data_IF_722136932142
#
_entry.id   IF_722136932142
#
_cell.length_a   1.000
_cell.length_b   1.000
_cell.length_c   1.000
_cell.angle_alpha   90.00
_cell.angle_beta   90.00
_cell.angle_gamma   90.00
#
_symmetry.space_group_name_H-M   'P 1'
#
loop_
_entity.id
_entity.type
_entity.pdbx_description
1 polymer ?
#
# COMPACT_ATOMS: atom_id res chain seq x y z
N UNK A 1 -5.46 -27.39 -10.45
CA UNK A 1 -5.27 -26.72 -8.63
C UNK A 1 -5.58 -25.00 -8.81
N UNK A 2 -6.36 -24.66 -7.91
CA UNK A 2 -6.28 -23.13 -8.24
C UNK A 2 -6.03 -22.55 -6.81
N UNK A 3 -4.47 -22.10 -6.76
CA UNK A 3 -3.86 -21.73 -6.21
C UNK A 3 -5.08 -20.09 -6.02
N UNK A 4 -5.02 -20.11 -4.61
CA UNK A 4 -6.13 -19.56 -3.89
C UNK A 4 -5.07 -18.40 -3.30
N UNK A 5 -5.05 -17.28 -3.46
CA UNK A 5 -3.93 -16.37 -3.27
C UNK A 5 -5.15 -14.94 -2.31
N UNK A 6 -5.35 -15.37 -1.41
CA UNK A 6 -6.20 -14.33 -0.19
C UNK A 6 -5.78 -13.07 -0.67
N UNK A 7 -6.69 -12.22 -1.19
CA UNK A 7 -6.37 -10.51 -1.20
C UNK A 7 -5.50 -10.04 -0.07
N UNK A 8 -4.70 -8.98 0.17
CA UNK A 8 -4.00 -8.72 1.75
C UNK A 8 -4.76 -8.34 2.53
N UNK A 9 -6.31 -8.71 2.61
CA UNK A 9 -6.37 -8.49 4.43
C UNK A 9 -6.43 -9.66 5.32
N UNK A 10 -5.51 -10.72 4.97
CA UNK A 10 -5.27 -11.65 5.39
C UNK A 10 -3.67 -12.20 5.48
N UNK A 11 -2.33 -11.17 5.20
CA UNK A 11 -1.09 -10.95 5.72
C UNK A 11 -0.68 -10.74 6.28
N UNK A 12 -0.13 -11.36 7.73
CA UNK A 12 0.55 -11.38 8.66
C UNK A 12 1.66 -10.21 8.52
N UNK A 13 1.85 -8.80 8.16
CA UNK A 13 2.91 -8.24 8.25
C UNK A 13 3.22 -7.09 8.99
N UNK A 14 4.31 -6.93 9.24
CA UNK A 14 5.08 -5.96 10.37
C UNK A 14 4.99 -4.70 9.55
N UNK A 15 5.65 -4.83 8.25
CA UNK A 15 5.80 -3.84 7.55
C UNK A 15 4.90 -4.14 6.29
N UNK A 16 3.96 -3.68 6.10
CA UNK A 16 3.40 -3.67 4.35
C UNK A 16 3.73 -2.84 3.67
N UNK A 17 4.28 -1.83 3.84
CA UNK A 17 4.94 -0.78 3.06
C UNK A 17 6.23 -1.48 2.27
N UNK A 18 7.33 -1.92 2.90
CA UNK A 18 8.33 -2.92 2.74
C UNK A 18 7.99 -3.83 2.19
N UNK A 19 7.26 -4.87 2.67
CA UNK A 19 6.89 -5.67 1.64
C UNK A 19 6.81 -5.74 0.00
N UNK A 20 5.49 -4.50 -0.13
CA UNK A 20 5.17 -4.17 -1.27
C UNK A 20 6.59 -3.72 -2.12
N UNK A 21 7.29 -3.01 -1.51
CA UNK A 21 8.66 -2.48 -2.31
C UNK A 21 9.45 -3.69 -2.31
N UNK A 22 9.93 -4.79 -1.75
CA UNK A 22 10.58 -5.97 -2.20
C UNK A 22 10.06 -6.09 -3.30
N UNK A 23 9.10 -6.70 -3.02
CA UNK A 23 8.49 -7.56 -4.02
C UNK A 23 8.09 -6.45 -5.50
N UNK A 24 7.64 -5.16 -5.74
CA UNK A 24 8.19 -4.69 -6.75
C UNK A 24 9.05 -5.05 -7.15
N UNK A 25 10.44 -4.16 -6.45
CA UNK A 25 11.77 -4.76 -6.46
C UNK A 25 12.57 -6.02 -7.24
N UNK A 26 11.44 -7.19 -6.67
CA UNK A 26 11.56 -8.36 -7.33
C UNK A 26 11.10 -8.99 -8.57
N UNK A 27 9.49 -8.40 -8.76
CA UNK A 27 8.59 -8.13 -9.74
C UNK A 27 9.45 -7.51 -11.48
N UNK A 28 10.46 -6.87 -10.68
CA UNK A 28 10.82 -5.67 -12.57
C UNK A 28 11.61 -6.76 -12.71
N UNK A 29 12.88 -7.47 -11.71
CA UNK A 29 13.61 -8.32 -12.88
C UNK A 29 12.82 -9.92 -11.71
N UNK A 30 11.86 -10.40 -12.78
CA UNK A 30 11.65 -11.83 -12.14
C UNK A 30 12.38 -13.22 -12.01
N UNK A 31 13.22 -12.84 -13.54
CA UNK A 31 14.11 -14.27 -13.20
C UNK A 31 15.66 -13.86 -12.93
N UNK A 32 15.92 -12.78 -11.97
CA UNK A 32 17.19 -12.73 -11.49
C UNK A 32 17.18 -12.93 -10.12
N UNK A 33 18.65 -13.73 -9.30
CA UNK A 33 18.47 -13.51 -8.02
C UNK A 33 19.14 -12.47 -7.46
N UNK A 34 18.56 -11.90 -6.72
CA UNK A 34 18.95 -10.25 -6.03
C UNK A 34 19.55 -11.05 -4.61
N UNK A 35 21.02 -10.53 -4.51
CA UNK A 35 21.92 -10.76 -3.09
C UNK A 35 21.34 -9.85 -2.04
N UNK A 36 21.25 -10.57 -0.72
CA UNK A 36 20.76 -9.60 0.04
C UNK A 36 21.73 -8.52 0.39
N UNK A 37 22.69 -8.04 -0.17
CA UNK A 37 23.84 -7.24 0.16
C UNK A 37 23.22 -5.96 -1.34
N UNK A 38 22.35 -6.23 -2.10
CA UNK A 38 21.86 -5.43 -3.06
C UNK A 38 20.76 -5.02 -3.00
N UNK A 39 19.91 -5.91 -2.10
CA UNK A 39 18.36 -5.70 -1.77
C UNK A 39 18.64 -4.28 -0.42
N UNK A 40 19.62 -4.71 -0.02
CA UNK A 40 19.77 -3.71 1.69
C UNK A 40 20.20 -2.46 1.10
N UNK A 41 20.61 -2.11 -0.08
CA UNK A 41 21.35 -0.67 -0.39
C UNK A 41 20.00 -0.04 -0.88
N UNK A 42 19.06 -0.75 -1.76
CA UNK A 42 17.88 -0.55 -2.11
C UNK A 42 17.26 0.19 -1.11
N UNK A 43 17.36 -0.15 -0.28
CA UNK A 43 16.40 0.16 1.12
C UNK A 43 16.98 0.25 2.47
N UNK A 44 17.80 1.67 2.30
CA UNK A 44 18.93 1.93 3.53
C UNK A 44 17.50 2.61 4.88
N UNK A 45 16.41 2.90 4.68
CA UNK A 45 15.57 3.52 5.69
C UNK A 45 15.03 2.75 6.78
N UNK A 46 15.21 1.30 6.57
CA UNK A 46 14.37 0.51 6.42
C UNK A 46 15.84 -0.92 7.83
N UNK A 47 16.87 -0.50 7.25
CA UNK A 47 17.69 -1.21 7.79
C UNK A 47 17.73 -2.75 7.42
N UNK A 48 19.16 -3.41 7.45
CA UNK A 48 19.44 -4.36 7.20
C UNK A 48 18.50 -5.53 7.77
N UNK A 49 18.05 -5.74 9.02
CA UNK A 49 17.62 -6.43 10.08
C UNK A 49 15.82 -6.34 9.95
N UNK A 50 15.18 -5.45 9.67
CA UNK A 50 13.86 -5.25 9.34
C UNK A 50 13.66 -5.98 7.95
N UNK A 51 14.57 -5.80 6.73
CA UNK A 51 14.56 -6.04 5.34
C UNK A 51 14.73 -7.59 5.24
N UNK A 52 16.01 -7.90 6.12
CA UNK A 52 16.04 -9.35 6.03
C UNK A 52 14.52 -10.04 6.87
N UNK A 53 14.11 -9.92 8.07
CA UNK A 53 13.28 -10.14 8.79
C UNK A 53 11.65 -10.20 7.23
N UNK A 54 11.81 -9.04 6.61
CA UNK A 54 10.41 -9.16 5.78
C UNK A 54 10.83 -10.25 4.49
N UNK A 55 11.57 -10.28 4.20
CA UNK A 55 12.15 -11.34 3.31
C UNK A 55 11.74 -12.57 3.95
N UNK A 56 12.11 -12.68 5.18
CA UNK A 56 11.85 -14.20 6.04
C UNK A 56 10.04 -14.46 5.78
N UNK A 57 9.22 -13.27 5.84
CA UNK A 57 8.24 -13.79 5.94
C UNK A 57 7.22 -14.16 4.61
N UNK A 58 7.66 -13.23 3.54
CA UNK A 58 7.69 -13.32 2.10
C UNK A 58 8.24 -14.50 1.35
N UNK A 59 9.00 -15.45 2.33
CA UNK A 59 9.33 -16.82 1.82
C UNK A 59 8.38 -18.04 2.59
N UNK A 60 8.06 -17.54 3.98
CA UNK A 60 7.21 -18.02 4.39
C UNK A 60 5.68 -18.45 3.93
N UNK A 61 5.16 -17.29 3.19
CA UNK A 61 4.47 -17.37 2.59
C UNK A 61 4.24 -17.54 0.78
N UNK A 62 5.26 -17.94 0.30
CA UNK A 62 5.68 -18.61 -0.84
C UNK A 62 5.43 -17.46 -2.35
N UNK A 63 5.54 -15.76 -1.73
CA UNK A 63 5.89 -15.50 -2.97
C UNK A 63 7.39 -14.97 -3.09
N UNK A 64 8.58 -15.42 -2.75
CA UNK A 64 9.65 -14.95 -2.80
C UNK A 64 10.33 -16.81 -2.28
N UNK A 65 11.14 -17.40 -2.78
CA UNK A 65 12.48 -17.79 -3.00
C UNK A 65 13.43 -17.51 -2.69
N UNK A 66 14.04 -18.45 -1.94
CA UNK A 66 15.74 -17.90 -1.42
C UNK A 66 16.48 -19.14 -1.67
N UNK A 67 17.74 -19.34 -1.84
CA UNK A 67 19.00 -20.05 -2.32
C UNK A 67 19.70 -19.53 -2.44
N UNK A 68 20.22 -20.72 -1.40
CA UNK A 68 21.81 -19.97 -0.85
C UNK A 68 22.95 -19.76 -1.39
N UNK A 69 23.46 -18.35 -0.82
CA UNK A 69 24.68 -18.41 -2.34
C UNK A 69 24.27 -17.17 -3.62
N UNK A 70 23.14 -17.41 -3.86
CA UNK A 70 22.53 -16.68 -4.69
C UNK A 70 21.17 -15.32 -4.85
N UNK A 71 20.72 -15.73 -3.34
CA UNK A 71 20.25 -14.43 -2.58
C UNK A 71 18.77 -15.27 -3.12
N UNK A 72 17.50 -13.82 -3.47
CA UNK A 72 15.82 -14.02 -3.29
C UNK A 72 15.53 -13.88 -4.84
N UNK A 73 14.33 -14.25 -5.15
CA UNK A 73 13.74 -14.24 -6.49
C UNK A 73 12.17 -14.82 -6.12
N UNK A 74 11.90 -14.01 -7.28
CA UNK A 74 10.35 -14.27 -7.41
C UNK A 74 9.90 -15.45 -7.70
N UNK A 75 8.56 -15.65 -6.59
CA UNK A 75 8.57 -16.89 -6.73
C UNK A 75 7.04 -17.29 -7.38
N UNK A 76 6.33 -16.10 -7.19
CA UNK A 76 5.24 -15.91 -8.29
C UNK A 76 5.07 -15.52 -9.57
N UNK A 77 4.46 -15.51 -10.10
CA UNK A 77 4.05 -14.67 -11.88
C UNK A 77 4.12 -13.25 -11.97
N UNK A 78 5.21 -12.89 -12.64
CA UNK A 78 5.15 -11.51 -12.49
C UNK A 78 3.80 -10.96 -12.51
N UNK A 79 2.69 -11.07 -13.28
CA UNK A 79 1.77 -10.40 -13.14
C UNK A 79 0.56 -10.04 -11.57
N UNK A 80 0.92 -11.88 -11.58
CA UNK A 80 0.48 -11.50 -9.84
C UNK A 80 1.23 -11.07 -9.06
N UNK A 81 2.96 -11.12 -8.81
CA UNK A 81 3.56 -9.96 -7.94
C UNK A 81 2.58 -8.06 -8.20
N UNK A 82 2.57 -7.77 -9.14
CA UNK A 82 1.90 -6.61 -9.90
C UNK A 82 0.81 -6.24 -9.58
N UNK A 83 -0.25 -7.23 -9.70
CA UNK A 83 -1.61 -7.45 -9.04
C UNK A 83 -1.91 -7.27 -7.32
N UNK A 84 -0.85 -8.48 -6.43
CA UNK A 84 -1.13 -8.61 -5.48
C UNK A 84 -0.08 -7.52 -4.62
N UNK A 85 0.53 -6.36 -5.22
CA UNK A 85 1.08 -5.30 -4.87
C UNK A 85 1.48 -4.07 -5.58
N UNK A 86 0.66 -4.29 -6.82
CA UNK A 86 -0.24 -2.78 -7.30
C UNK A 86 -0.45 -2.04 -6.75
N UNK A 87 -1.54 -2.56 -5.78
CA UNK A 87 -1.71 -1.60 -4.44
C UNK A 87 -0.74 -0.90 -3.93
N UNK A 88 -0.46 0.20 -3.97
CA UNK A 88 0.46 1.29 -3.95
C UNK A 88 -0.36 2.08 -2.69
N UNK A 89 -0.57 1.08 -1.74
CA UNK A 89 -1.19 2.20 -0.48
C UNK A 89 -0.04 2.92 -0.06
N UNK A 90 0.32 3.99 -0.10
CA UNK A 90 1.20 4.68 0.13
C UNK A 90 1.07 5.12 1.77
N UNK A 91 1.44 5.14 2.82
CA UNK A 91 1.51 5.02 3.89
C UNK A 91 0.08 6.72 4.13
N UNK A 92 0.58 7.45 3.62
CA UNK A 92 -0.52 8.80 3.17
C UNK A 92 -2.38 8.14 2.61
N UNK A 93 -2.07 7.27 1.74
CA UNK A 93 -3.23 6.33 1.59
C UNK A 93 -3.88 5.19 2.82
N UNK A 94 -3.19 4.73 3.49
CA UNK A 94 -2.93 4.42 4.66
C UNK A 94 -4.00 5.09 6.18
N UNK A 95 -3.58 6.03 5.49
CA UNK A 95 -3.98 6.97 6.67
C UNK A 95 -5.23 8.02 6.42
N UNK A 96 -5.26 8.00 5.24
CA UNK A 96 -6.60 8.74 4.58
C UNK A 96 -7.50 7.49 4.74
N UNK A 97 -7.37 6.24 4.17
CA UNK A 97 -8.38 4.95 4.92
C UNK A 97 -8.62 5.23 6.53
N UNK A 98 -8.02 5.07 7.38
CA UNK A 98 -7.92 5.43 8.72
C UNK A 98 -9.07 6.25 9.19
N UNK A 99 -8.44 7.99 8.84
CA UNK A 99 -9.28 9.08 9.00
C UNK A 99 -10.81 8.36 8.54
N UNK A 100 -11.28 8.33 7.46
CA UNK A 100 -12.39 7.67 6.80
C UNK A 100 -12.76 6.36 7.80
N UNK A 101 -12.50 5.48 8.23
CA UNK A 101 -12.80 4.74 9.48
C UNK A 101 -12.96 5.25 10.74
N UNK A 102 -11.94 6.15 11.30
CA UNK A 102 -12.37 6.90 12.15
C UNK A 102 -13.55 8.25 12.35
N UNK A 103 -13.99 8.67 11.41
CA UNK A 103 -14.56 9.82 11.50
C UNK A 103 -15.89 9.78 10.03
N UNK A 104 -16.25 8.50 9.63
CA UNK A 104 -16.67 8.44 8.66
C UNK A 104 -16.62 9.11 7.18
N UNK A 105 -15.42 9.64 7.30
CA UNK A 105 -15.09 10.38 6.20
C UNK A 105 -13.92 11.56 6.12
N UNK A 106 -13.23 12.12 5.44
CA UNK A 106 -11.55 12.99 5.43
C UNK A 106 -11.74 14.41 4.55
N UNK A 107 -11.10 15.05 4.36
CA UNK A 107 -11.00 16.51 3.40
C UNK A 107 -9.88 17.06 3.91
N UNK A 108 -9.00 17.47 2.70
CA UNK A 108 -7.83 17.77 2.86
C UNK A 108 -7.39 18.51 4.06
N UNK A 109 -8.07 19.77 4.61
CA UNK A 109 -7.87 20.47 5.37
C UNK A 109 -7.95 19.97 6.93
N UNK A 110 -8.45 18.89 7.05
CA UNK A 110 -8.78 17.36 8.04
C UNK A 110 -7.53 16.77 8.28
N UNK A 111 -7.15 16.19 7.13
CA UNK A 111 -5.89 15.48 6.87
C UNK A 111 -4.58 15.86 7.43
N UNK A 112 -4.72 17.36 6.92
CA UNK A 112 -4.05 18.13 7.28
C UNK A 112 -3.02 18.62 9.00
N UNK A 113 -4.51 19.08 9.57
CA UNK A 113 -4.70 19.25 11.03
C UNK A 113 -4.51 18.34 11.63
N UNK A 114 -4.29 16.45 11.37
CA UNK A 114 -4.25 15.54 12.47
C UNK A 114 -2.84 14.89 11.92
N UNK A 115 -2.06 15.56 11.32
CA UNK A 115 -0.37 15.64 11.46
C UNK A 115 -0.08 14.53 9.82
N UNK A 116 -0.83 14.75 9.05
CA UNK A 116 -1.32 13.79 7.66
C UNK A 116 0.08 14.00 6.49
N UNK A 117 0.34 14.90 6.34
CA UNK A 117 1.57 15.34 5.73
C UNK A 117 1.06 16.63 4.66
N UNK A 118 1.61 16.84 3.54
CA UNK A 118 1.42 18.09 2.25
C UNK A 118 0.49 17.95 1.41
N UNK A 119 -0.43 18.55 0.97
CA UNK A 119 -2.06 18.85 0.53
C UNK A 119 -1.78 17.75 -0.93
N UNK A 120 -0.23 17.75 -1.61
CA UNK A 120 0.10 17.23 -2.67
C UNK A 120 -0.06 15.62 -2.55
N UNK A 121 0.49 15.21 -1.63
CA UNK A 121 0.45 13.86 -1.31
C UNK A 121 -1.00 13.54 -1.23
N UNK A 122 -2.04 14.10 -0.40
CA UNK A 122 -3.33 14.00 0.11
C UNK A 122 -3.78 13.81 -1.48
N UNK A 123 -3.81 14.78 -2.17
CA UNK A 123 -4.50 14.94 -3.22
C UNK A 123 -4.70 13.51 -4.41
N UNK A 124 -2.70 13.23 -4.48
CA UNK A 124 -2.27 12.07 -4.92
C UNK A 124 -3.07 10.80 -4.59
N UNK A 125 -3.27 10.50 -2.97
CA UNK A 125 -4.08 9.25 -2.31
C UNK A 125 -4.97 9.51 -2.33
N UNK A 126 -5.90 10.60 -2.57
CA UNK A 126 -7.19 10.45 -2.90
C UNK A 126 -7.52 10.15 -4.63
N UNK A 127 -7.10 10.88 -5.05
CA UNK A 127 -7.25 10.26 -6.47
C UNK A 127 -7.18 8.92 -7.02
N UNK A 128 -6.05 8.39 -6.09
CA UNK A 128 -5.64 6.46 -6.89
C UNK A 128 -6.62 6.06 -5.88
N UNK A 129 -6.97 6.27 -5.03
CA UNK A 129 -8.04 5.60 -4.17
C UNK A 129 -9.75 5.57 -4.93
N UNK A 130 -10.00 6.30 -5.63
CA UNK A 130 -10.86 6.85 -6.36
C UNK A 130 -10.96 6.25 -7.24
N UNK A 131 -9.76 5.97 -8.05
CA UNK A 131 -9.28 5.35 -9.56
C UNK A 131 -9.84 3.75 -9.08
N UNK A 132 -9.18 3.26 -8.23
CA UNK A 132 -9.65 1.69 -7.63
C UNK A 132 -10.86 1.58 -7.25
N UNK A 133 -11.68 2.73 -6.89
CA UNK A 133 -12.89 2.59 -6.64
C UNK A 133 -13.59 2.18 -5.03
N UNK A 134 -12.12 2.74 -3.93
CA UNK A 134 -12.11 2.51 -2.73
C UNK A 134 -13.15 3.64 -1.89
N UNK A 135 -12.89 4.60 -2.05
CA UNK A 135 -13.55 5.53 -2.21
C UNK A 135 -14.07 6.72 -3.04
N UNK A 136 -15.27 7.07 -2.38
CA UNK A 136 -16.06 8.10 -3.42
C UNK A 136 -16.21 10.03 -2.72
N UNK A 137 -16.01 11.08 -3.93
CA UNK A 137 -16.17 12.17 -3.35
C UNK A 137 -17.63 13.07 -3.15
N UNK A 138 -17.74 13.89 -2.58
CA UNK A 138 -18.78 14.05 -2.21
C UNK A 138 -19.01 16.00 -2.23
N UNK A 139 -19.49 16.94 -2.82
CA UNK A 139 -19.19 18.02 -2.65
C UNK A 139 -20.14 18.89 -2.05
N UNK A 140 -19.80 18.95 -0.15
CA UNK A 140 -20.59 19.62 0.95
C UNK A 140 -20.94 20.93 1.02
N UNK A 141 -21.54 21.91 1.64
CA UNK A 141 -21.42 23.00 2.39
C UNK A 141 -20.56 23.08 3.54
N UNK A 142 -20.13 23.90 3.46
CA UNK A 142 -19.36 24.68 4.64
C UNK A 142 -20.23 24.81 5.51
N UNK A 143 -20.32 24.73 7.05
CA UNK A 143 -21.37 25.09 8.03
C UNK A 143 -21.12 26.58 8.35
N UNK A 144 -20.02 26.78 8.32
CA UNK A 144 -19.33 28.44 8.76
C UNK A 144 -19.75 29.52 7.57
N UNK A 145 -19.63 28.79 6.12
CA UNK A 145 -19.66 29.64 5.15
C UNK A 145 -20.66 28.63 4.09
N UNK A 146 -21.67 28.46 3.84
CA UNK A 146 -22.34 27.32 3.11
C UNK A 146 -22.19 27.66 1.43
N UNK A 147 -22.04 29.11 0.78
CA UNK A 147 -21.67 29.10 -0.08
C UNK A 147 -20.24 28.56 -1.26
N UNK A 148 -19.53 27.74 0.27
CA UNK A 148 -18.03 27.46 -0.37
C UNK A 148 -18.77 26.10 0.02
N UNK A 149 -18.10 25.31 -1.22
CA UNK A 149 -18.19 23.69 -1.38
C UNK A 149 -17.04 23.28 -0.83
N UNK A 150 -17.21 22.13 -0.22
CA UNK A 150 -15.86 21.22 0.31
C UNK A 150 -15.99 19.98 -0.11
N UNK A 151 -14.87 19.56 -0.90
CA UNK A 151 -14.68 18.40 -1.61
C UNK A 151 -14.51 17.25 -0.13
N UNK A 152 -15.56 16.06 0.28
CA UNK A 152 -15.31 15.31 0.99
C UNK A 152 -15.24 13.83 0.31
N UNK A 153 -14.38 12.96 1.02
CA UNK A 153 -14.08 11.89 0.49
C UNK A 153 -14.76 10.50 1.66
N UNK A 154 -15.47 9.50 1.09
CA UNK A 154 -15.95 8.52 1.96
C UNK A 154 -15.89 7.13 1.04
N UNK A 155 -15.73 6.36 1.94
CA UNK A 155 -16.31 4.79 1.23
C UNK A 155 -17.41 4.61 0.07
N UNK A 156 -16.69 3.64 -0.67
CA UNK A 156 -17.48 3.57 -1.68
C UNK A 156 -19.03 2.45 -1.09
N UNK A 157 -20.30 2.53 -1.60
CA UNK A 157 -21.34 1.40 -0.92
C UNK A 157 -20.60 -0.32 -1.38
N UNK A 158 -19.67 -0.30 -2.42
CA UNK A 158 -18.96 -1.41 -2.74
C UNK A 158 -17.93 -1.47 -1.34
N UNK A 159 -17.06 -0.87 -1.43
CA UNK A 159 -16.03 -1.02 -0.13
C UNK A 159 -16.73 -1.07 1.16
N UNK A 160 -17.69 -0.49 1.82
CA UNK A 160 -18.75 -0.69 2.67
C UNK A 160 -19.56 -2.25 3.19
N UNK A 161 -19.26 -2.95 2.08
CA UNK A 161 -20.13 -4.18 2.00
C UNK A 161 -19.27 -5.74 2.08
N UNK A 162 -18.00 -5.55 2.13
CA UNK A 162 -17.10 -6.50 2.42
C UNK A 162 -16.69 -6.27 4.01
#
# INVERSE_FOLDING_TARGET
MKTYYPSLNCYPTTNPELSGKLLSLLADSPDEWHKPGDINTQFPEYGCIRTRNELKNLIAHGFVRHRSGKGYQLAIPQGEARELFGYRESQTQARVIAEIIRNGSVYARKFWLSGGGDASQFLRAVRSLEEQGVIENTCVSVPTAPHIKRRIYTFTRRAKKQ
#
